data_IF_118334184301
#
_entry.id   IF_118334184301
#
_cell.length_a   1.000
_cell.length_b   1.000
_cell.length_c   1.000
_cell.angle_alpha   90.00
_cell.angle_beta   90.00
_cell.angle_gamma   90.00
#
_symmetry.space_group_name_H-M   'P 1'
#
loop_
_entity.id
_entity.type
_entity.pdbx_description
1 polymer ?
#
# COMPACT_ATOMS: atom_id res chain seq x y z
N UNK A 1 25.36 -46.46 6.54
CA UNK A 1 25.16 -44.86 5.90
C UNK A 1 24.51 -44.43 5.45
N UNK A 2 23.23 -43.57 5.99
CA UNK A 2 23.53 -42.63 7.02
C UNK A 2 23.02 -41.19 6.53
N UNK A 3 21.72 -41.20 6.72
CA UNK A 3 21.47 -40.09 6.44
C UNK A 3 19.63 -39.79 6.38
N UNK A 4 19.06 -40.06 7.66
CA UNK A 4 17.89 -39.64 8.45
C UNK A 4 17.85 -38.41 7.98
N UNK A 5 16.78 -38.56 7.00
CA UNK A 5 16.07 -37.11 7.03
C UNK A 5 16.09 -36.75 8.29
N UNK A 6 15.78 -35.59 9.31
CA UNK A 6 15.72 -35.06 10.55
C UNK A 6 14.81 -34.24 9.97
N UNK A 7 12.99 -34.90 10.79
CA UNK A 7 12.04 -33.42 10.37
C UNK A 7 12.19 -32.37 11.52
N UNK A 8 13.05 -31.80 10.90
CA UNK A 8 13.22 -29.89 11.25
C UNK A 8 12.14 -29.11 10.49
N UNK A 9 11.56 -28.65 10.71
CA UNK A 9 11.34 -26.92 10.80
C UNK A 9 10.14 -26.41 11.29
N UNK A 10 10.26 -26.02 12.61
CA UNK A 10 9.18 -25.17 13.21
C UNK A 10 8.75 -24.17 12.15
N UNK A 11 7.27 -23.57 12.04
CA UNK A 11 6.84 -22.42 11.16
C UNK A 11 7.55 -21.86 11.25
N UNK A 12 7.96 -21.43 10.00
CA UNK A 12 8.36 -19.48 9.79
C UNK A 12 8.27 -18.52 10.54
N UNK A 13 9.10 -18.00 11.09
CA UNK A 13 8.43 -16.93 11.43
C UNK A 13 8.44 -15.54 10.26
N UNK A 14 6.92 -15.19 10.53
CA UNK A 14 6.77 -13.96 9.53
C UNK A 14 6.64 -12.49 9.86
N UNK A 15 6.91 -12.37 11.11
CA UNK A 15 7.13 -11.04 11.76
C UNK A 15 7.74 -10.09 11.36
N UNK A 16 7.54 -9.24 10.89
CA UNK A 16 7.89 -7.98 10.19
C UNK A 16 7.92 -6.41 11.06
N UNK A 17 8.97 -5.81 10.89
CA UNK A 17 9.18 -4.42 11.89
C UNK A 17 8.89 -3.78 10.62
N UNK A 18 8.07 -2.74 10.73
CA UNK A 18 7.91 -0.95 9.71
C UNK A 18 8.59 -0.20 10.75
N UNK A 19 9.55 -0.13 10.99
CA UNK A 19 10.13 0.87 12.16
C UNK A 19 8.90 0.72 13.64
N UNK A 20 8.17 1.78 13.70
CA UNK A 20 7.95 1.46 15.36
C UNK A 20 6.27 1.03 14.71
N UNK A 21 5.76 0.31 14.05
CA UNK A 21 4.90 -0.63 13.51
C UNK A 21 5.41 -2.20 13.82
N UNK A 22 4.86 -3.03 14.39
CA UNK A 22 5.17 -4.31 14.60
C UNK A 22 3.93 -5.44 13.83
N UNK A 23 4.28 -6.36 13.18
CA UNK A 23 2.93 -6.49 12.52
C UNK A 23 3.27 -8.46 12.42
N UNK A 24 2.31 -9.53 12.91
CA UNK A 24 2.26 -10.57 13.02
C UNK A 24 3.02 -11.35 11.70
N UNK A 25 2.70 -10.42 10.89
CA UNK A 25 3.45 -11.17 8.94
C UNK A 25 3.27 -10.35 8.44
N UNK A 26 3.77 -10.01 6.93
CA UNK A 26 3.95 -9.11 6.16
C UNK A 26 2.79 -8.57 5.14
N UNK A 27 1.42 -9.54 5.33
CA UNK A 27 0.06 -9.27 4.55
C UNK A 27 -1.04 -8.09 4.92
N UNK A 28 -1.00 -6.81 4.39
CA UNK A 28 -2.08 -6.23 4.89
C UNK A 28 -2.81 -6.24 3.45
N UNK A 29 -4.45 -5.93 3.96
CA UNK A 29 -4.91 -5.21 3.11
C UNK A 29 -5.16 -3.90 2.58
N UNK A 30 -4.98 -3.71 1.15
CA UNK A 30 -5.25 -2.03 0.58
C UNK A 30 -6.12 -1.49 0.99
N UNK A 31 -6.22 -0.39 1.39
CA UNK A 31 -7.35 0.87 1.30
C UNK A 31 -8.23 1.00 0.34
N UNK A 32 -9.71 1.07 0.33
CA UNK A 32 -10.65 1.13 -0.83
C UNK A 32 -11.02 -0.24 -1.41
N UNK A 33 -10.36 -1.47 -1.04
CA UNK A 33 -11.08 -2.43 -1.63
C UNK A 33 -10.93 -3.46 -0.84
N UNK A 34 -11.31 -3.50 0.59
CA UNK A 34 -11.43 -4.10 1.50
C UNK A 34 -12.19 -3.49 2.56
N UNK A 35 -13.38 -2.42 1.76
CA UNK A 35 -14.07 -1.99 3.03
C UNK A 35 -13.63 -1.32 3.93
N UNK A 36 -14.12 -1.56 5.31
CA UNK A 36 -13.70 -1.02 6.61
C UNK A 36 -13.01 -2.39 7.42
N UNK A 37 -12.96 -3.55 6.72
CA UNK A 37 -13.03 -4.96 7.07
C UNK A 37 -14.14 -5.94 7.70
N UNK A 38 -15.05 -5.48 8.15
CA UNK A 38 -15.96 -5.96 8.74
C UNK A 38 -16.94 -6.82 7.73
N UNK A 39 -16.83 -6.19 6.16
CA UNK A 39 -17.56 -6.86 4.90
C UNK A 39 -17.05 -7.96 4.63
N UNK A 40 -15.58 -8.53 5.33
CA UNK A 40 -15.04 -9.72 4.84
C UNK A 40 -14.89 -10.67 6.30
N UNK A 41 -15.31 -10.19 7.01
CA UNK A 41 -15.36 -10.98 8.18
C UNK A 41 -16.17 -12.24 8.22
N UNK A 42 -16.85 -12.77 7.03
CA UNK A 42 -17.79 -13.75 7.37
C UNK A 42 -16.69 -15.06 5.81
N UNK A 43 -15.67 -14.04 5.59
CA UNK A 43 -15.29 -15.13 4.66
C UNK A 43 -13.98 -15.59 5.17
N UNK A 44 -13.08 -14.93 5.95
CA UNK A 44 -12.26 -14.73 6.93
C UNK A 44 -12.14 -14.06 7.98
N UNK A 45 -11.05 -14.97 9.15
CA UNK A 45 -10.77 -14.15 10.42
C UNK A 45 -9.57 -12.95 10.14
N UNK A 46 -10.00 -11.75 10.48
CA UNK A 46 -9.30 -10.54 10.17
C UNK A 46 -8.08 -10.72 10.87
N UNK A 47 -8.02 -11.38 12.09
CA UNK A 47 -7.16 -11.22 12.79
C UNK A 47 -5.87 -11.97 12.69
N UNK A 48 -5.75 -12.88 11.56
CA UNK A 48 -4.88 -13.84 10.80
C UNK A 48 -4.17 -12.54 9.66
N UNK A 49 -4.75 -11.58 9.34
CA UNK A 49 -3.51 -10.60 8.73
C UNK A 49 -3.27 -9.73 9.38
N UNK A 50 -1.75 -9.45 8.85
CA UNK A 50 -0.56 -8.53 9.47
C UNK A 50 -1.23 -7.13 9.53
N UNK A 51 -1.99 -6.38 8.91
CA UNK A 51 -2.87 -5.00 9.34
C UNK A 51 -3.94 -5.26 7.67
N UNK A 52 -5.03 -4.76 8.20
CA UNK A 52 -6.24 -3.75 7.77
C UNK A 52 -5.93 -2.15 6.88
N UNK A 53 -5.69 -1.97 6.12
CA UNK A 53 -6.12 -0.78 5.96
C UNK A 53 -7.11 -0.72 5.51
N UNK A 54 -7.63 0.32 6.34
CA UNK A 54 -9.43 0.30 5.88
C UNK A 54 -9.56 1.62 4.92
N UNK A 55 -10.58 1.73 4.44
CA UNK A 55 -11.30 2.82 3.33
C UNK A 55 -10.70 4.44 4.04
N UNK A 56 -10.31 4.93 3.25
CA UNK A 56 -10.01 6.56 3.38
C UNK A 56 -11.02 7.25 3.70
N UNK A 57 -10.64 8.14 5.36
CA UNK A 57 -11.55 8.34 6.00
C UNK A 57 -11.62 10.01 5.71
N UNK A 58 -12.98 11.11 6.12
CA UNK A 58 -12.46 12.13 5.99
C UNK A 58 -13.04 12.68 7.21
N UNK A 59 -12.80 14.20 7.65
CA UNK A 59 -13.46 14.39 8.56
C UNK A 59 -15.18 14.36 8.50
N UNK A 60 -15.42 14.91 7.43
CA UNK A 60 -17.30 14.94 6.96
C UNK A 60 -16.90 13.94 6.18
N UNK A 61 -18.57 12.84 6.36
CA UNK A 61 -18.57 11.67 5.17
C UNK A 61 -18.56 12.37 3.58
N UNK A 62 -18.69 11.80 2.73
CA UNK A 62 -18.53 11.66 1.16
C UNK A 62 -19.24 11.04 0.40
N UNK A 63 -20.34 11.20 -0.35
CA UNK A 63 -21.46 10.72 -1.18
C UNK A 63 -20.75 9.81 -2.40
N UNK A 64 -18.91 10.53 -2.83
CA UNK A 64 -18.39 10.16 -3.83
C UNK A 64 -18.92 10.35 -5.34
N UNK A 65 -18.07 9.80 -6.21
CA UNK A 65 -18.56 10.44 -7.80
C UNK A 65 -19.69 10.22 -8.10
N UNK A 66 -20.51 10.25 -9.43
CA UNK A 66 -21.67 9.87 -10.25
C UNK A 66 -21.19 8.46 -10.92
N UNK A 67 -22.04 7.13 -10.62
CA UNK A 67 -21.75 6.37 -11.82
C UNK A 67 -21.95 6.48 -13.10
N UNK A 68 -20.89 5.34 -14.07
CA UNK A 68 -20.30 4.10 -13.32
C UNK A 68 -19.21 4.65 -13.03
N UNK A 69 -18.70 4.04 -11.72
CA UNK A 69 -17.40 4.05 -11.03
C UNK A 69 -16.33 3.07 -11.32
N UNK A 70 -16.91 2.30 -11.80
CA UNK A 70 -15.80 1.17 -12.27
C UNK A 70 -16.28 0.41 -13.41
N UNK A 71 -15.06 0.27 -14.38
CA UNK A 71 -14.76 -0.55 -15.55
C UNK A 71 -13.43 -1.45 -15.50
N UNK A 72 -14.15 -2.97 -16.09
CA UNK A 72 -12.92 -3.43 -16.58
C UNK A 72 -12.01 -2.95 -17.75
N UNK A 73 -10.68 -3.55 -17.59
CA UNK A 73 -9.61 -3.56 -18.16
C UNK A 73 -8.81 -4.67 -18.50
N UNK A 74 -8.26 -4.85 -19.94
CA UNK A 74 -7.16 -6.33 -19.70
C UNK A 74 -6.71 -6.03 -18.47
N UNK A 75 -6.19 -7.50 -17.67
CA UNK A 75 -5.48 -7.58 -16.65
C UNK A 75 -5.84 -6.28 -15.44
N UNK A 76 -6.84 -5.98 -15.38
CA UNK A 76 -7.08 -4.99 -14.72
C UNK A 76 -8.56 -4.22 -14.12
N UNK A 77 -9.21 -3.38 -13.51
CA UNK A 77 -9.59 -2.31 -13.35
C UNK A 77 -9.68 -1.09 -13.40
N UNK A 78 -10.78 0.13 -13.99
CA UNK A 78 -10.60 1.28 -13.54
C UNK A 78 -11.81 1.50 -12.48
N UNK A 79 -10.89 2.34 -11.19
CA UNK A 79 -12.08 2.69 -10.69
C UNK A 79 -12.19 4.46 -10.78
N UNK A 80 -13.40 5.21 -10.20
CA UNK A 80 -13.38 6.27 -10.03
C UNK A 80 -14.13 6.82 -9.07
N UNK A 81 -14.01 6.27 -8.11
CA UNK A 81 -15.03 6.32 -6.48
C UNK A 81 -15.89 7.45 -5.84
N UNK A 82 -14.61 8.59 -6.28
CA UNK A 82 -14.66 9.83 -5.36
C UNK A 82 -14.55 9.61 -3.91
N UNK A 83 -13.77 8.62 -3.44
CA UNK A 83 -13.32 8.85 -1.63
C UNK A 83 -14.62 8.66 -0.66
N UNK A 84 -15.81 8.29 -1.41
CA UNK A 84 -16.94 7.77 -0.96
C UNK A 84 -16.65 7.29 0.52
N UNK A 85 -17.05 7.93 2.02
CA UNK A 85 -16.64 7.43 3.33
C UNK A 85 -17.78 7.85 4.14
N UNK A 86 -17.86 6.89 5.41
CA UNK A 86 -18.71 7.30 6.39
C UNK A 86 -18.58 8.23 7.50
N UNK A 87 -17.08 9.20 6.74
CA UNK A 87 -16.71 9.97 7.45
C UNK A 87 -15.76 9.83 9.13
N UNK A 88 -14.91 10.59 9.72
CA UNK A 88 -14.88 9.97 10.93
C UNK A 88 -15.36 9.60 12.40
N UNK A 89 -16.42 10.89 12.36
CA UNK A 89 -17.03 10.35 13.78
C UNK A 89 -17.77 8.76 13.48
N UNK A 90 -18.93 8.37 12.28
CA UNK A 90 -19.06 7.49 12.20
C UNK A 90 -18.45 6.53 12.17
N UNK A 91 -17.31 6.42 12.02
CA UNK A 91 -16.36 5.23 11.87
C UNK A 91 -15.67 5.40 13.16
N UNK A 92 -15.04 6.11 13.95
CA UNK A 92 -15.29 5.85 15.71
C UNK A 92 -16.38 5.08 15.95
N UNK A 93 -17.39 5.66 15.78
CA UNK A 93 -18.55 5.28 16.24
C UNK A 93 -18.97 3.85 16.09
N UNK A 94 -19.02 3.39 14.91
CA UNK A 94 -19.74 2.14 14.10
C UNK A 94 -19.17 1.02 13.14
N UNK A 95 -17.35 1.41 13.23
CA UNK A 95 -16.62 0.39 12.44
C UNK A 95 -15.21 0.34 13.36
N UNK A 96 -14.85 0.89 13.96
CA UNK A 96 -13.97 0.48 14.74
C UNK A 96 -14.14 0.20 15.81
N UNK A 97 -15.08 -0.44 16.52
CA UNK A 97 -15.14 -1.04 18.10
C UNK A 97 -15.07 -2.41 17.32
N UNK A 98 -16.10 -2.87 16.20
CA UNK A 98 -16.00 -4.23 16.20
C UNK A 98 -14.94 -4.57 15.58
N UNK A 99 -14.42 -4.00 14.87
CA UNK A 99 -12.60 -4.14 13.70
C UNK A 99 -12.08 -4.92 15.34
N UNK A 100 -11.82 -4.07 16.19
CA UNK A 100 -10.69 -3.98 17.64
C UNK A 100 -11.19 -5.62 18.05
N UNK A 101 -12.70 -6.00 18.32
CA UNK A 101 -13.63 -7.04 18.88
C UNK A 101 -12.87 -8.14 18.19
N UNK A 102 -12.57 -7.85 16.90
CA UNK A 102 -12.27 -9.37 16.02
C UNK A 102 -10.29 -8.95 16.15
N UNK A 103 -10.20 -8.51 16.80
CA UNK A 103 -8.03 -8.30 16.77
C UNK A 103 -7.55 -8.03 15.98
N UNK A 104 -8.38 -7.29 14.41
CA UNK A 104 -7.83 -6.66 14.02
C UNK A 104 -6.37 -5.88 14.05
N UNK A 105 -5.29 -5.70 13.56
CA UNK A 105 -4.57 -4.65 13.13
C UNK A 105 -4.97 -3.51 12.45
N UNK A 106 -5.26 -2.63 13.15
CA UNK A 106 -5.96 -1.05 11.73
C UNK A 106 -5.12 -0.18 11.53
N UNK A 107 -5.28 0.13 10.28
CA UNK A 107 -4.68 0.81 9.63
C UNK A 107 -5.56 2.10 9.52
N UNK A 108 -5.57 3.53 9.51
CA UNK A 108 -6.29 3.87 9.30
C UNK A 108 -5.82 4.81 8.08
N UNK A 109 -6.70 4.58 6.60
CA UNK A 109 -6.61 5.60 5.91
C UNK A 109 -6.89 7.26 5.86
N UNK A 110 -6.29 8.38 5.60
CA UNK A 110 -6.95 9.32 5.56
C UNK A 110 -6.76 10.04 4.64
N UNK A 111 -7.71 11.23 4.38
CA UNK A 111 -7.49 12.03 3.54
C UNK A 111 -8.21 13.21 3.51
N UNK A 112 -7.91 14.49 2.81
CA UNK A 112 -8.56 15.64 2.83
C UNK A 112 -7.99 16.55 1.64
N UNK A 113 -8.70 17.69 1.53
CA UNK A 113 -8.51 18.45 0.40
C UNK A 113 -7.54 19.69 0.59
N UNK A 114 -7.25 19.95 1.93
CA UNK A 114 -6.31 21.05 2.18
C UNK A 114 -5.38 20.30 3.53
N UNK A 115 -4.07 21.03 3.50
CA UNK A 115 -3.37 20.37 4.64
C UNK A 115 -4.24 20.54 5.75
N UNK A 116 -4.50 21.67 6.09
CA UNK A 116 -5.53 21.49 7.55
C UNK A 116 -6.05 20.52 7.58
N UNK A 117 -7.03 20.30 6.72
CA UNK A 117 -8.07 18.98 6.58
C UNK A 117 -7.60 17.77 7.01
N UNK A 118 -6.35 17.38 7.27
CA UNK A 118 -5.27 16.46 6.79
C UNK A 118 -4.96 16.17 8.33
N UNK A 119 -4.26 17.57 9.10
CA UNK A 119 -3.86 17.39 10.52
C UNK A 119 -5.08 17.68 11.09
N UNK A 120 -6.26 17.98 11.02
CA UNK A 120 -6.92 18.46 11.77
C UNK A 120 -7.70 16.68 12.17
N UNK A 121 -8.18 15.79 11.38
CA UNK A 121 -7.94 14.61 11.03
C UNK A 121 -7.23 13.66 11.93
N UNK A 122 -6.24 13.94 11.56
CA UNK A 122 -5.00 13.23 12.40
C UNK A 122 -4.96 13.69 13.70
N UNK A 123 -5.26 14.57 14.57
CA UNK A 123 -5.10 15.29 15.30
C UNK A 123 -6.47 14.55 16.40
N UNK A 124 -7.69 14.54 15.58
CA UNK A 124 -8.97 13.57 15.85
C UNK A 124 -8.55 12.05 15.86
N UNK A 125 -7.90 11.52 15.74
CA UNK A 125 -7.42 10.20 15.37
C UNK A 125 -6.32 9.58 16.42
N UNK A 126 -5.81 10.91 16.79
CA UNK A 126 -4.65 11.05 17.89
C UNK A 126 -5.31 9.94 19.22
N UNK A 127 -4.44 9.22 19.56
CA UNK A 127 -5.16 8.94 21.04
C UNK A 127 -5.81 8.06 20.97
N UNK A 128 -6.49 7.92 19.80
CA UNK A 128 -8.11 6.44 20.04
C UNK A 128 -7.45 5.67 19.85
N UNK A 129 -7.32 4.59 21.24
CA UNK A 129 -7.10 3.24 21.10
C UNK A 129 -7.69 2.33 20.00
N UNK A 130 -6.50 1.86 19.41
CA UNK A 130 -7.00 0.27 19.34
C UNK A 130 -6.86 0.95 16.83
N UNK A 131 -6.16 2.13 17.39
CA UNK A 131 -5.29 2.68 15.87
C UNK A 131 -3.58 2.18 16.04
N UNK A 132 -3.76 1.34 15.40
CA UNK A 132 -1.84 0.98 15.44
C UNK A 132 -1.20 1.77 14.31
N UNK A 133 -1.90 2.46 12.97
CA UNK A 133 -0.75 3.64 12.54
C UNK A 133 -2.32 4.17 11.37
N UNK A 134 -1.31 5.51 11.16
CA UNK A 134 -2.31 6.38 9.88
C UNK A 134 -1.62 6.26 8.68
N UNK A 135 -2.37 5.91 7.85
CA UNK A 135 -1.72 6.18 6.12
C UNK A 135 -2.37 7.10 5.34
N UNK A 136 -1.44 8.01 5.23
CA UNK A 136 -1.94 9.51 4.66
C UNK A 136 -1.85 9.05 2.79
N UNK A 137 -3.07 9.60 2.16
CA UNK A 137 -3.17 9.08 0.52
C UNK A 137 -3.05 10.64 0.03
N UNK A 138 -2.05 11.03 -0.05
CA UNK A 138 -1.54 12.64 -1.02
C UNK A 138 -1.90 12.54 -2.25
N UNK A 139 -2.48 11.18 -2.86
CA UNK A 139 -3.06 11.23 -4.17
C UNK A 139 -4.22 11.80 -4.72
N UNK A 140 -5.01 12.64 -3.53
CA UNK A 140 -5.88 13.72 -3.82
C UNK A 140 -5.72 14.90 -4.31
N UNK A 141 -6.60 15.09 -4.98
CA UNK A 141 -6.66 16.55 -5.81
C UNK A 141 -6.76 17.55 -4.56
N UNK A 142 -5.35 18.72 -4.90
CA UNK A 142 -5.71 19.90 -4.20
C UNK A 142 -6.48 21.06 -4.87
N UNK A 143 -7.75 21.03 -3.92
CA UNK A 143 -8.48 21.83 -4.55
C UNK A 143 -8.22 23.43 -4.20
N UNK A 144 -7.27 23.78 -3.68
CA UNK A 144 -6.66 25.28 -3.21
C UNK A 144 -5.82 25.71 -4.52
N UNK A 145 -5.00 24.70 -5.19
CA UNK A 145 -4.00 24.94 -5.80
C UNK A 145 -4.58 24.41 -7.67
N UNK A 146 -5.89 24.64 -7.84
CA UNK A 146 -6.17 24.13 -9.36
C UNK A 146 -6.35 22.99 -9.47
N UNK A 147 -6.21 21.80 -8.60
CA UNK A 147 -6.73 20.44 -8.57
C UNK A 147 -5.50 19.41 -8.79
N UNK A 148 -4.21 19.93 -8.65
CA UNK A 148 -2.95 19.43 -8.64
C UNK A 148 -2.97 18.55 -7.58
N UNK A 149 -2.70 17.22 -7.56
CA UNK A 149 -2.55 16.17 -6.41
C UNK A 149 -1.44 16.99 -5.40
N UNK A 150 -1.51 15.96 -4.46
CA UNK A 150 -0.64 16.88 -3.32
C UNK A 150 0.56 15.88 -3.56
N UNK A 151 0.79 14.76 -4.05
CA UNK A 151 1.86 13.57 -4.27
C UNK A 151 2.37 13.76 -5.48
N UNK A 152 2.02 15.00 -6.12
CA UNK A 152 3.00 15.25 -7.80
C UNK A 152 3.48 15.76 -7.22
N UNK A 153 4.33 16.74 -6.26
CA UNK A 153 5.44 17.65 -5.66
C UNK A 153 5.85 17.27 -4.62
N UNK A 154 6.92 17.35 -4.71
CA UNK A 154 7.38 17.24 -3.16
C UNK A 154 7.48 18.00 -1.97
N UNK A 155 7.19 18.86 -2.22
CA UNK A 155 6.86 19.97 -1.54
C UNK A 155 5.95 20.26 -0.97
N UNK A 156 4.68 19.81 -1.59
CA UNK A 156 3.39 19.64 -1.29
C UNK A 156 3.08 18.28 -0.09
N UNK A 157 3.75 17.10 -0.75
CA UNK A 157 4.08 16.09 0.08
C UNK A 157 4.44 16.09 1.37
N UNK A 158 5.82 16.87 1.46
CA UNK A 158 6.40 17.16 2.36
C UNK A 158 5.34 17.93 3.52
N UNK A 159 4.26 18.99 3.17
CA UNK A 159 4.04 19.96 3.82
C UNK A 159 2.87 19.16 4.59
N UNK A 160 1.73 18.15 3.81
CA UNK A 160 0.96 17.07 4.37
C UNK A 160 1.62 16.77 5.65
N UNK A 161 2.84 16.02 4.71
CA UNK A 161 3.33 15.08 6.23
C UNK A 161 3.87 15.57 7.27
N UNK A 162 4.09 16.95 7.50
CA UNK A 162 4.49 17.58 8.40
C UNK A 162 3.62 18.19 9.34
N UNK A 163 2.62 18.64 8.09
CA UNK A 163 1.11 18.88 9.12
C UNK A 163 0.68 18.01 10.21
N UNK A 164 0.48 16.97 9.06
CA UNK A 164 -0.03 15.41 9.96
C UNK A 164 0.91 15.08 10.98
N UNK A 165 2.00 14.60 11.11
CA UNK A 165 3.32 13.97 12.23
C UNK A 165 3.00 15.37 12.77
N UNK A 166 2.91 16.65 13.10
CA UNK A 166 2.92 17.39 13.76
C UNK A 166 1.48 17.36 15.18
N UNK A 167 0.98 16.56 14.67
CA UNK A 167 -0.95 16.76 14.94
C UNK A 167 -1.25 14.87 16.26
N UNK A 168 0.16 13.96 15.29
CA UNK A 168 -0.45 12.78 16.03
C UNK A 168 0.81 12.12 16.81
N UNK A 169 1.39 11.40 17.06
CA UNK A 169 2.74 10.44 17.55
C UNK A 169 2.34 8.50 16.97
N UNK A 170 1.40 8.20 16.41
CA UNK A 170 0.91 7.14 15.79
C UNK A 170 2.08 6.89 15.10
N UNK A 171 2.41 6.07 14.47
CA UNK A 171 3.31 5.19 13.24
C UNK A 171 2.40 5.88 12.17
N UNK A 172 3.15 6.54 11.35
CA UNK A 172 2.70 7.26 9.64
C UNK A 172 3.23 7.00 8.88
N UNK A 173 2.67 6.33 8.24
CA UNK A 173 2.77 5.45 6.78
C UNK A 173 2.19 6.66 5.56
N UNK A 174 2.99 6.89 4.63
CA UNK A 174 2.37 7.89 3.32
C UNK A 174 2.51 6.84 2.33
N UNK A 175 1.22 7.30 1.79
CA UNK A 175 1.06 6.37 -0.04
C UNK A 175 1.36 7.34 -0.88
N UNK A 176 2.20 6.70 -1.59
CA UNK A 176 2.89 7.17 -3.07
C UNK A 176 2.25 7.33 -3.92
N UNK A 177 2.04 8.29 -5.11
CA UNK A 177 1.46 8.29 -6.15
C UNK A 177 2.62 7.37 -7.18
N UNK A 178 2.04 6.58 -8.23
CA UNK A 178 2.78 6.27 -9.09
C UNK A 178 3.13 7.50 -10.52
N UNK A 179 1.92 8.37 -10.42
CA UNK A 179 2.15 9.73 -11.39
C UNK A 179 2.50 10.28 -11.85
N UNK A 180 4.12 10.00 -10.90
CA UNK A 180 5.33 11.28 -11.19
C UNK A 180 6.30 10.46 -12.23
N UNK A 181 7.17 11.96 -12.33
CA UNK A 181 8.85 11.47 -13.48
C UNK A 181 9.51 10.94 -12.20
N UNK A 182 9.48 10.86 -10.96
CA UNK A 182 10.31 10.61 -9.95
C UNK A 182 9.61 10.40 -8.86
N UNK A 183 9.89 9.11 -8.39
CA UNK A 183 8.81 8.48 -7.49
C UNK A 183 10.18 8.58 -5.83
N UNK A 184 11.17 8.74 -6.34
CA UNK A 184 12.22 8.95 -5.51
C UNK A 184 12.38 10.15 -4.71
N UNK A 185 12.04 11.30 -5.32
CA UNK A 185 11.87 12.57 -4.78
C UNK A 185 10.89 12.55 -3.88
N UNK A 186 9.82 12.25 -4.61
CA UNK A 186 8.35 12.16 -3.62
C UNK A 186 8.81 11.29 -2.30
N UNK A 187 9.60 10.17 -2.69
CA UNK A 187 9.81 9.46 -1.26
C UNK A 187 10.70 10.21 -0.26
N UNK A 188 12.15 10.58 -0.29
CA UNK A 188 12.83 11.21 -0.04
C UNK A 188 11.79 12.82 0.56
N UNK A 189 11.42 13.81 0.08
CA UNK A 189 10.25 14.13 0.73
C UNK A 189 9.52 13.95 1.72
N UNK A 190 8.54 12.91 1.68
CA UNK A 190 8.03 12.73 2.73
C UNK A 190 8.95 11.80 3.65
N UNK A 191 9.62 11.46 3.18
CA UNK A 191 10.46 10.69 4.65
C UNK A 191 11.27 11.51 5.25
N UNK A 192 11.83 12.58 4.89
CA UNK A 192 12.42 14.01 5.46
C UNK A 192 11.18 14.74 6.24
N UNK A 193 10.53 14.30 5.94
CA UNK A 193 8.66 15.68 6.67
C UNK A 193 8.44 14.45 7.52
N UNK A 194 9.10 13.60 7.78
CA UNK A 194 8.13 12.73 9.12
C UNK A 194 7.65 11.29 8.49
N UNK A 195 7.42 10.97 7.57
CA UNK A 195 6.81 9.81 7.53
C UNK A 195 7.80 8.37 7.84
N UNK A 196 7.22 7.80 8.81
CA UNK A 196 7.88 6.38 9.56
C UNK A 196 7.92 5.24 8.84
N UNK A 197 7.19 5.10 7.66
CA UNK A 197 6.69 4.29 6.44
C UNK A 197 6.56 4.75 5.54
N UNK A 198 6.68 4.26 4.00
CA UNK A 198 6.53 4.64 2.77
C UNK A 198 5.25 3.45 2.62
N UNK A 199 4.44 3.87 1.28
CA UNK A 199 3.80 2.68 1.14
C UNK A 199 3.56 3.01 -0.52
N UNK A 200 4.06 2.02 -1.37
CA UNK A 200 3.66 2.53 -2.93
C UNK A 200 3.78 1.22 -3.58
N UNK A 201 2.43 1.11 -4.62
CA UNK A 201 1.74 2.60 -5.19
C UNK A 201 0.55 2.34 -5.30
N UNK A 202 -0.28 3.77 -4.99
CA UNK A 202 -1.58 4.01 -5.36
C UNK A 202 -1.85 3.88 -7.46
N UNK A 203 -3.44 4.12 -7.42
CA UNK A 203 -3.74 3.63 -9.01
C UNK A 203 -2.57 4.23 -9.58
N UNK A 204 -2.62 3.82 -10.99
CA UNK A 204 -2.01 4.51 -12.40
C UNK A 204 -2.68 5.41 -12.95
N UNK A 205 -2.82 6.71 -13.00
CA UNK A 205 -4.07 7.34 -14.60
C UNK A 205 -4.25 6.71 -15.67
N UNK A 206 -5.63 6.63 -15.85
CA UNK A 206 -5.93 5.74 -17.19
C UNK A 206 -7.32 6.05 -17.44
N UNK A 207 -7.85 5.48 -18.48
CA UNK A 207 -9.14 5.40 -18.83
C UNK A 207 -9.36 4.10 -19.82
N UNK A 208 -10.82 4.25 -20.17
CA UNK A 208 -11.48 3.63 -21.04
C UNK A 208 -12.56 3.62 -21.87
N UNK A 209 -12.24 3.24 -22.93
CA UNK A 209 -13.58 3.80 -24.12
C UNK A 209 -14.52 2.64 -24.43
N UNK A 210 -15.74 3.07 -24.60
CA UNK A 210 -16.53 2.41 -25.66
C UNK A 210 -16.41 2.90 -26.79
N UNK A 211 -16.11 1.84 -27.61
CA UNK A 211 -16.04 2.51 -29.51
C UNK A 211 -17.49 2.79 -30.61
N UNK A 212 -18.60 1.95 -29.50
CA UNK A 212 -19.68 1.95 -30.06
C UNK A 212 -20.40 3.03 -30.02
N UNK A 213 -20.77 3.46 -28.51
CA UNK A 213 -20.95 5.06 -28.09
C UNK A 213 -19.76 6.25 -28.14
N UNK A 214 -18.56 5.76 -28.45
CA UNK A 214 -17.63 6.83 -28.12
C UNK A 214 -17.56 7.37 -27.12
N UNK A 215 -17.86 7.05 -25.92
CA UNK A 215 -18.45 7.52 -24.70
C UNK A 215 -17.00 6.78 -23.98
N UNK A 216 -16.81 7.62 -22.63
CA UNK A 216 -15.87 7.36 -21.53
C UNK A 216 -16.77 6.29 -20.79
N UNK A 217 -16.07 4.97 -20.53
CA UNK A 217 -16.26 3.55 -19.58
C UNK A 217 -16.66 4.90 -18.24
N UNK A 218 -16.56 5.68 -17.78
CA UNK A 218 -16.41 6.10 -16.61
C UNK A 218 -17.23 7.24 -16.54
N UNK A 219 -18.10 7.63 -15.52
CA UNK A 219 -18.87 9.17 -15.33
C UNK A 219 -17.71 9.86 -15.64
N UNK A 220 -16.62 9.95 -14.31
CA UNK A 220 -14.98 10.78 -14.10
C UNK A 220 -13.91 10.69 -15.46
N UNK A 221 -14.59 9.93 -16.44
CA UNK A 221 -13.60 10.20 -17.83
C UNK A 221 -12.63 9.30 -17.58
N UNK A 222 -11.53 9.89 -16.66
CA UNK A 222 -10.22 9.12 -16.28
C UNK A 222 -10.57 8.61 -14.80
N UNK A 223 -10.10 7.25 -14.46
CA UNK A 223 -10.12 7.01 -13.43
C UNK A 223 -8.36 6.36 -13.08
N UNK A 224 -8.29 5.58 -12.39
CA UNK A 224 -7.29 4.45 -11.19
C UNK A 224 -7.06 3.28 -11.75
N UNK A 225 -6.20 3.18 -12.78
CA UNK A 225 -6.24 1.89 -12.72
C UNK A 225 -5.52 0.72 -11.58
N UNK A 226 -6.23 -0.21 -11.18
CA UNK A 226 -5.57 -1.17 -10.53
C UNK A 226 -5.40 -2.66 -11.38
N UNK A 227 -5.06 -4.00 -10.31
CA UNK A 227 -4.85 -4.86 -10.89
C UNK A 227 -3.52 -5.30 -11.36
N UNK A 228 -3.45 -6.68 -12.05
CA UNK A 228 -2.03 -7.17 -12.74
C UNK A 228 -1.56 -6.21 -13.20
N UNK A 229 -1.70 -5.36 -14.25
CA UNK A 229 -1.39 -4.54 -14.99
C UNK A 229 -0.55 -3.66 -14.60
N UNK A 230 -0.64 -3.35 -13.25
CA UNK A 230 0.19 -2.34 -13.18
C UNK A 230 1.36 -3.14 -12.48
N UNK A 231 1.88 -4.38 -11.93
CA UNK A 231 2.83 -5.11 -11.04
C UNK A 231 3.86 -4.62 -11.85
N UNK A 232 4.58 -4.51 -12.79
CA UNK A 232 5.77 -4.40 -13.26
C UNK A 232 5.95 -2.53 -12.98
N UNK A 233 5.02 -1.65 -12.82
CA UNK A 233 4.96 -0.23 -12.68
C UNK A 233 5.55 -0.32 -11.28
N UNK A 234 4.27 -1.41 -10.22
CA UNK A 234 4.65 -1.07 -9.15
C UNK A 234 6.28 -1.60 -8.32
N UNK A 235 6.59 -3.01 -8.78
CA UNK A 235 7.56 -3.14 -8.53
C UNK A 235 8.81 -2.57 -8.91
N UNK A 236 8.96 -1.41 -10.17
CA UNK A 236 10.07 -0.21 -10.49
C UNK A 236 9.41 0.38 -9.11
N UNK A 237 8.37 1.09 -9.39
CA UNK A 237 8.66 2.32 -8.28
C UNK A 237 9.21 2.04 -6.35
N UNK A 238 8.88 0.11 -6.12
CA UNK A 238 9.29 0.16 -4.88
C UNK A 238 10.86 -0.07 -4.79
N UNK A 239 11.17 -0.52 -6.27
CA UNK A 239 12.51 -0.66 -5.94
C UNK A 239 13.43 0.82 -5.92
N UNK A 240 12.93 1.65 -6.42
CA UNK A 240 13.15 2.94 -7.13
C UNK A 240 13.20 3.73 -5.36
N UNK A 241 11.95 3.44 -4.63
CA UNK A 241 11.73 3.92 -3.17
C UNK A 241 12.64 3.44 -1.92
N UNK A 242 12.95 1.73 -2.26
CA UNK A 242 13.79 1.33 -1.08
C UNK A 242 14.97 1.82 -1.25
N UNK A 243 15.51 2.22 -2.57
CA UNK A 243 16.93 2.89 -2.53
C UNK A 243 17.43 4.14 -2.52
N UNK A 244 16.17 4.98 -2.17
CA UNK A 244 15.95 6.49 -2.10
C UNK A 244 15.71 6.65 -0.57
N UNK A 245 15.37 5.74 0.10
CA UNK A 245 15.01 6.50 1.55
C UNK A 245 15.59 5.08 2.62
N UNK A 246 15.81 5.46 3.87
CA UNK A 246 15.95 4.76 5.09
C UNK A 246 14.85 4.00 5.65
N UNK A 247 13.57 4.19 5.44
CA UNK A 247 12.38 4.07 6.53
C UNK A 247 12.17 2.71 5.82
N UNK A 248 11.52 1.72 6.13
CA UNK A 248 10.77 0.92 5.57
C UNK A 248 9.50 1.21 4.46
N UNK A 249 9.45 0.24 3.16
CA UNK A 249 8.32 0.78 2.48
C UNK A 249 7.61 -0.76 2.50
N UNK A 250 6.10 -0.73 1.75
CA UNK A 250 4.92 -1.23 2.27
C UNK A 250 5.01 -1.87 -0.08
N UNK A 251 5.25 -2.44 -0.21
CA UNK A 251 4.76 -2.85 -1.79
C UNK A 251 3.23 -3.01 -2.30
N UNK A 252 3.06 -2.38 -2.71
CA UNK A 252 1.41 -2.47 -2.89
C UNK A 252 0.97 -2.47 -4.69
N UNK A 253 0.34 -2.99 -5.47
CA UNK A 253 0.11 -2.71 -6.94
C UNK A 253 -0.06 -4.33 -7.41
N UNK A 254 -1.08 -4.83 -8.42
CA UNK A 254 -1.06 -5.72 -8.95
C UNK A 254 -0.86 -6.91 -8.03
N UNK A 255 -0.35 -7.43 -7.09
CA UNK A 255 -0.69 -8.57 -6.51
C UNK A 255 -1.61 -9.25 -6.33
N UNK A 256 -1.68 -10.63 -7.15
CA UNK A 256 -2.73 -11.54 -7.06
C UNK A 256 -2.21 -12.97 -6.02
N UNK A 257 -1.08 -13.36 -6.08
CA UNK A 257 -0.46 -14.46 -5.44
C UNK A 257 0.54 -14.67 -4.72
N UNK A 258 0.75 -15.11 -3.79
CA UNK A 258 1.96 -15.45 -3.09
C UNK A 258 3.49 -15.33 -3.45
N UNK A 259 3.53 -15.86 -4.66
CA UNK A 259 4.48 -15.38 -5.92
C UNK A 259 4.58 -14.00 -6.43
N UNK A 260 3.30 -13.50 -6.63
CA UNK A 260 3.43 -11.96 -6.56
C UNK A 260 4.16 -10.74 -5.31
N UNK A 261 3.36 -11.49 -4.07
CA UNK A 261 3.93 -10.70 -3.18
C UNK A 261 5.45 -11.03 -2.62
N UNK A 262 5.83 -12.21 -2.86
CA UNK A 262 7.32 -12.51 -3.25
C UNK A 262 8.39 -11.57 -4.14
N UNK A 263 7.74 -11.18 -5.24
CA UNK A 263 8.70 -10.19 -5.65
C UNK A 263 8.55 -8.87 -5.09
N UNK A 264 7.68 -8.36 -4.60
CA UNK A 264 7.84 -7.20 -4.16
C UNK A 264 8.56 -7.39 -2.20
N UNK A 265 8.90 -8.87 -1.84
CA UNK A 265 9.44 -8.86 -0.77
C UNK A 265 11.45 -9.07 -1.15
N UNK A 266 11.76 -9.61 -2.39
CA UNK A 266 12.74 -9.72 -2.89
C UNK A 266 13.23 -8.35 -3.38
N UNK A 267 12.67 -7.67 -3.75
CA UNK A 267 12.65 -5.95 -4.43
C UNK A 267 13.56 -5.43 -3.74
N UNK A 268 12.61 -5.71 -1.71
CA UNK A 268 13.48 -4.70 -0.62
C UNK A 268 11.78 -4.10 -0.22
N UNK A 269 10.80 -4.76 -0.23
CA UNK A 269 9.50 -3.87 0.39
C UNK A 269 9.53 -4.98 1.98
N UNK A 270 9.57 -4.07 2.67
CA UNK A 270 9.16 -5.24 4.16
C UNK A 270 8.07 -5.52 4.28
N UNK A 271 6.82 -4.96 4.01
CA UNK A 271 5.26 -5.61 3.99
C UNK A 271 4.70 -5.68 2.18
N UNK A 272 3.85 -6.33 2.24
CA UNK A 272 2.73 -5.89 0.79
C UNK A 272 1.53 -5.61 1.87
N UNK A 273 0.69 -4.77 0.62
CA UNK A 273 -0.44 -4.32 0.83
C UNK A 273 -1.53 -5.15 -0.78
N UNK A 274 -2.62 -6.13 -0.05
CA UNK A 274 -3.34 -6.63 -1.29
C UNK A 274 -4.68 -6.14 -1.79
N UNK A 275 -4.78 -5.52 -2.83
CA UNK A 275 -5.89 -4.64 -3.52
C UNK A 275 -6.83 -5.63 -3.93
N UNK A 276 -6.99 -5.28 -5.63
CA UNK A 276 -7.91 -5.87 -6.44
C UNK A 276 -8.00 -7.12 -6.00
N UNK A 277 -7.33 -7.87 -5.64
CA UNK A 277 -7.08 -9.31 -5.70
C UNK A 277 -8.46 -9.79 -4.68
N UNK A 278 -8.70 -8.97 -3.49
CA UNK A 278 -9.97 -9.19 -3.03
C UNK A 278 -10.87 -9.15 -3.79
N UNK A 279 -11.38 -8.06 -4.56
CA UNK A 279 -12.53 -8.10 -5.24
C UNK A 279 -12.81 -9.56 -6.33
N UNK A 280 -11.72 -9.91 -6.76
CA UNK A 280 -11.93 -11.14 -7.53
C UNK A 280 -12.05 -11.91 -6.68
N UNK A 281 -11.61 -12.18 -5.28
CA UNK A 281 -11.49 -13.21 -4.55
C UNK A 281 -11.75 -13.46 -2.97
N UNK A 282 -12.42 -12.93 -2.08
CA UNK A 282 -12.38 -12.37 -0.81
C UNK A 282 -11.84 -12.99 0.27
N UNK A 283 -11.08 -14.09 -0.22
CA UNK A 283 -9.96 -14.48 0.84
C UNK A 283 -8.28 -14.38 0.21
N UNK A 284 -8.00 -13.62 -1.03
CA UNK A 284 -6.86 -13.16 -1.43
C UNK A 284 -5.66 -12.86 -0.98
N UNK A 285 -6.01 -11.95 0.14
CA UNK A 285 -5.04 -11.49 1.15
C UNK A 285 -4.67 -13.61 2.04
N UNK A 286 -5.46 -13.94 2.53
CA UNK A 286 -5.33 -15.10 3.28
C UNK A 286 -4.65 -15.99 2.66
N UNK A 287 -4.87 -16.49 1.24
CA UNK A 287 -4.21 -17.38 0.75
C UNK A 287 -3.31 -16.37 0.36
N UNK A 288 -2.33 -15.22 -0.33
CA UNK A 288 -1.40 -15.08 -0.43
C UNK A 288 -0.11 -15.19 1.15
N UNK A 289 -0.83 -14.87 2.49
CA UNK A 289 -0.24 -15.33 3.52
C UNK A 289 0.26 -16.81 3.44
N UNK A 290 -0.68 -17.56 3.25
CA UNK A 290 -0.60 -19.05 3.44
C UNK A 290 0.33 -19.38 2.58
N UNK A 291 0.49 -18.97 1.12
CA UNK A 291 1.01 -18.87 -0.18
C UNK A 291 3.23 -18.42 0.63
N UNK A 292 3.17 -17.40 1.11
CA UNK A 292 4.20 -16.84 1.43
C UNK A 292 4.84 -18.00 3.02
N UNK A 293 3.70 -18.33 3.86
CA UNK A 293 4.24 -19.45 4.52
C UNK A 293 4.84 -20.59 4.18
N UNK A 294 4.17 -20.98 3.16
CA UNK A 294 4.47 -22.74 2.29
C UNK A 294 5.85 -22.29 1.68
N UNK A 295 6.26 -21.14 0.82
CA UNK A 295 7.48 -20.85 0.10
C UNK A 295 7.99 -21.28 1.30
N UNK A 296 8.23 -20.08 2.34
CA UNK A 296 9.46 -19.86 3.30
C UNK A 296 9.40 -21.62 3.90
N UNK A 297 8.58 -22.52 3.95
CA UNK A 297 9.55 -23.73 4.74
C UNK A 297 9.45 -24.74 3.36
N UNK A 298 9.04 -24.77 2.34
CA UNK A 298 9.80 -25.30 1.17
C UNK A 298 11.07 -24.60 0.80
N UNK A 299 11.49 -23.94 0.91
CA UNK A 299 12.78 -22.84 0.79
C UNK A 299 13.92 -23.03 1.28
N UNK A 300 13.35 -23.75 2.82
CA UNK A 300 13.88 -23.87 4.12
C UNK A 300 14.57 -22.30 5.01
N UNK A 301 13.55 -21.31 4.57
CA UNK A 301 13.90 -19.92 5.39
C UNK A 301 13.17 -19.56 6.74
N UNK A 302 13.81 -19.54 7.78
CA UNK A 302 13.74 -19.86 8.66
C UNK A 302 12.74 -18.53 9.25
N UNK A 303 12.86 -17.60 8.82
CA UNK A 303 12.57 -16.01 9.12
C UNK A 303 12.37 -15.43 7.66
N UNK A 304 10.97 -14.83 7.36
CA UNK A 304 10.58 -13.98 6.40
C UNK A 304 11.69 -12.79 6.07
N UNK A 305 12.44 -12.17 6.78
CA UNK A 305 13.13 -11.24 7.02
C UNK A 305 14.07 -11.53 6.11
N UNK A 306 14.92 -12.81 6.47
CA UNK A 306 15.82 -13.59 5.48
C UNK A 306 15.69 -13.54 3.83
N UNK A 307 15.03 -13.21 3.28
CA UNK A 307 14.56 -13.42 2.22
C UNK A 307 14.44 -11.72 1.92
N UNK A 308 13.51 -10.75 2.51
CA UNK A 308 13.38 -9.12 2.20
C UNK A 308 14.56 -9.00 1.39
N UNK A 309 14.56 -7.78 0.64
CA UNK A 309 15.76 -7.29 -0.05
C UNK A 309 17.06 -8.25 -0.60
N UNK A 310 16.94 -9.63 -0.84
CA UNK A 310 17.44 -10.28 -1.31
C UNK A 310 17.46 -10.34 -2.67
N UNK A 311 17.07 -9.36 -3.49
CA UNK A 311 16.91 -9.23 -4.88
C UNK A 311 18.89 -9.08 -5.53
N UNK A 312 19.45 -10.16 -6.60
CA UNK A 312 20.52 -10.01 -7.03
C UNK A 312 20.47 -9.13 -8.04
N UNK A 313 21.05 -8.07 -8.11
CA UNK A 313 21.24 -6.96 -9.26
C UNK A 313 22.61 -7.14 -10.25
N UNK A 314 23.39 -7.98 -9.73
CA UNK A 314 24.75 -8.43 -10.04
C UNK A 314 24.57 -9.69 -11.44
N UNK A 315 23.67 -10.34 -11.15
CA UNK A 315 23.05 -11.73 -11.91
C UNK A 315 23.68 -11.50 -13.22
N UNK A 316 24.63 -11.52 -14.32
CA UNK A 316 24.67 -11.57 -15.93
C UNK A 316 23.59 -12.52 -16.44
N UNK A 317 22.73 -12.62 -16.66
CA UNK A 317 21.68 -13.54 -17.73
C UNK A 317 23.04 -14.34 -18.97
N UNK A 318 23.13 -15.59 -19.03
CA UNK A 318 23.50 -16.23 -19.70
C UNK A 318 24.10 -16.10 -21.07
N UNK A 319 23.32 -15.05 -21.56
CA UNK A 319 23.38 -14.29 -22.57
C UNK A 319 24.59 -13.08 -22.92
N UNK A 320 24.26 -12.43 -21.33
CA UNK A 320 24.90 -10.67 -21.55
C UNK A 320 26.62 -11.29 -20.95
N UNK A 321 27.45 -10.52 -21.91
CA UNK A 321 28.48 -10.52 -22.04
C UNK A 321 29.08 -9.44 -20.85
N UNK A 322 28.37 -8.32 -20.43
CA UNK A 322 28.25 -7.38 -19.42
C UNK A 322 27.06 -7.42 -18.84
N UNK A 323 26.98 -6.72 -17.26
CA UNK A 323 26.03 -6.52 -16.48
C UNK A 323 25.86 -5.13 -17.01
N UNK A 324 24.28 -4.93 -17.01
CA UNK A 324 24.04 -3.22 -17.08
C UNK A 324 24.80 -2.42 -15.41
N UNK A 325 25.61 -1.94 -16.12
CA UNK A 325 25.80 -0.80 -14.76
C UNK A 325 25.10 0.21 -14.18
N UNK A 326 24.36 -0.20 -13.47
CA UNK A 326 23.39 0.74 -12.83
C UNK A 326 24.37 1.42 -11.59
N UNK A 327 24.57 2.69 -12.62
CA UNK A 327 25.81 3.65 -11.38
C UNK A 327 24.45 3.64 -10.15
N UNK A 328 24.93 4.01 -9.00
CA UNK A 328 24.09 4.56 -7.76
C UNK A 328 23.58 6.15 -8.08
N UNK A 329 22.51 6.86 -8.02
CA UNK A 329 22.49 7.76 -8.26
C UNK A 329 23.55 9.01 -7.44
N UNK A 330 24.09 9.99 -7.93
CA UNK A 330 25.03 10.24 -7.70
C UNK A 330 24.33 11.42 -6.13
N UNK A 331 24.88 10.58 -4.94
CA UNK A 331 25.04 11.64 -4.09
C UNK A 331 25.02 13.27 -4.02
N UNK A 332 24.23 14.17 -4.29
CA UNK A 332 24.72 15.97 -4.21
C UNK A 332 25.39 15.94 -2.92
N UNK A 333 26.43 16.48 -2.46
CA UNK A 333 27.36 16.57 -1.32
C UNK A 333 26.55 17.78 -0.77
N UNK A 334 27.04 17.46 0.91
CA UNK A 334 25.95 18.50 2.01
C UNK A 334 26.19 19.24 1.97
#
# INVERSE_FOLDING_TARGET
>A
MGQSATPHSSAPDLRVSLGPLHLANPVLTASGTFGYGLEFSDFLDLSRLGGIVVKGISLKPRPGNPPPRLAETPCGMLNAIGLENVGVERFLRDKLPPLRQRGAVIIVNILGNTVEEYAELASVLSGVSGIAALEINISCPNVKRGGMAFGTDPHMAAQVVAAVRARTSLPLITKLSPNVTSIAEIARAAHDAGSDILSCINTVSAMAVDPFSRRPKLANIVGGLSGPAIKPIALRCVYETVRAVSCPVIGIGGIQTAMDALEFLVVGASAVQVGTANLVHPRASLHILEGIEKFCRHQGIGAITDYIGTLDTACRFPFADESCSVEPPAREPV
#
